data_IF_991707590011
#
_entry.id   IF_991707590011
#
_cell.length_a   1.000
_cell.length_b   1.000
_cell.length_c   1.000
_cell.angle_alpha   90.00
_cell.angle_beta   90.00
_cell.angle_gamma   90.00
#
_symmetry.space_group_name_H-M   'P 1'
#
loop_
_entity.id
_entity.type
_entity.pdbx_description
1 polymer ?
#
# COMPACT_ATOMS: atom_id res chain seq x y z
N UNK A 1 26.82 33.38 5.21
CA UNK A 1 28.95 33.51 5.67
C UNK A 1 29.26 34.63 5.04
N UNK A 2 29.12 35.74 5.73
CA UNK A 2 30.25 36.97 5.06
C UNK A 2 31.82 36.70 4.98
N UNK A 3 32.15 37.48 3.99
CA UNK A 3 33.64 37.40 4.12
C UNK A 3 34.16 37.88 5.39
N UNK A 4 34.84 37.24 6.10
CA UNK A 4 35.39 37.78 7.41
C UNK A 4 36.28 38.55 7.54
N UNK A 5 36.95 39.15 6.12
CA UNK A 5 37.44 39.87 5.53
C UNK A 5 37.46 40.56 4.53
N UNK A 6 36.88 41.95 4.38
CA UNK A 6 36.19 42.56 3.57
C UNK A 6 37.40 43.29 2.70
N UNK A 7 38.13 43.62 3.63
CA UNK A 7 39.61 43.27 2.15
C UNK A 7 39.96 42.28 1.35
N UNK A 8 39.45 41.38 1.37
CA UNK A 8 40.01 40.09 0.70
C UNK A 8 39.20 40.59 -0.39
N UNK A 9 38.06 40.61 -0.56
CA UNK A 9 36.67 41.21 -1.80
C UNK A 9 37.00 41.69 -2.57
N UNK A 10 38.25 42.97 -3.03
CA UNK A 10 38.38 43.70 -4.02
C UNK A 10 39.61 42.66 -4.58
N UNK A 11 40.53 41.55 -4.24
CA UNK A 11 41.22 41.15 -4.85
C UNK A 11 40.71 40.03 -5.25
N UNK A 12 39.43 39.37 -5.18
CA UNK A 12 38.85 38.16 -5.32
C UNK A 12 38.15 38.71 -6.64
N UNK A 13 38.32 39.92 -7.28
CA UNK A 13 37.85 40.44 -8.28
C UNK A 13 39.05 41.08 -9.34
N UNK A 14 40.32 40.84 -8.83
CA UNK A 14 41.41 41.63 -9.91
C UNK A 14 42.56 40.17 -10.03
N UNK A 15 43.29 40.01 -10.86
CA UNK A 15 44.29 39.41 -11.20
C UNK A 15 45.66 40.03 -10.63
N UNK A 16 45.77 40.94 -9.64
CA UNK A 16 46.81 41.68 -9.21
C UNK A 16 47.22 40.51 -8.29
N UNK A 17 48.63 40.81 -7.76
CA UNK A 17 49.44 40.24 -7.28
C UNK A 17 48.87 40.37 -5.70
N UNK A 18 48.11 39.00 -4.65
CA UNK A 18 47.67 39.66 -3.59
C UNK A 18 49.34 39.58 -2.65
N UNK A 19 49.07 40.73 -1.83
CA UNK A 19 50.03 40.97 -0.77
C UNK A 19 50.30 39.97 0.34
N UNK A 20 51.61 40.01 0.28
CA UNK A 20 52.22 38.72 1.51
C UNK A 20 51.13 38.25 2.48
N UNK A 21 50.63 39.46 3.71
CA UNK A 21 50.01 39.40 4.81
C UNK A 21 48.68 39.06 4.45
N UNK A 22 47.90 39.00 3.65
CA UNK A 22 46.67 38.90 3.27
C UNK A 22 46.90 36.96 2.19
N UNK A 23 47.83 36.83 1.76
CA UNK A 23 47.76 35.73 1.30
C UNK A 23 47.88 34.35 2.71
N UNK A 24 49.10 34.59 3.30
CA UNK A 24 48.95 34.08 4.89
C UNK A 24 48.09 33.81 5.75
N UNK A 25 47.07 34.81 5.50
CA UNK A 25 45.82 35.09 6.23
C UNK A 25 44.77 34.06 5.79
N UNK A 26 44.41 34.08 4.52
CA UNK A 26 43.85 33.74 3.46
C UNK A 26 44.15 32.01 3.51
N UNK A 27 45.52 31.80 3.93
CA UNK A 27 46.14 30.27 3.88
C UNK A 27 45.35 29.35 4.89
N UNK A 28 46.03 30.30 6.14
CA UNK A 28 45.55 30.05 7.91
C UNK A 28 43.73 29.63 7.78
N UNK A 29 43.25 30.79 6.93
CA UNK A 29 41.79 30.38 6.75
C UNK A 29 41.25 29.23 6.19
N UNK A 30 41.78 29.42 5.02
CA UNK A 30 41.80 27.65 3.87
C UNK A 30 41.70 26.72 4.88
N UNK A 31 42.71 26.79 5.49
CA UNK A 31 42.92 25.05 6.52
C UNK A 31 41.96 25.07 7.39
N UNK A 32 41.41 26.17 8.21
CA UNK A 32 40.38 25.75 9.28
C UNK A 32 39.44 25.66 8.29
N UNK A 33 38.56 26.19 7.50
CA UNK A 33 37.58 25.40 6.40
C UNK A 33 37.97 24.26 6.12
N UNK A 34 38.49 24.16 5.75
CA UNK A 34 38.99 22.26 5.17
C UNK A 34 38.82 21.75 6.51
N UNK A 35 39.02 22.02 7.74
CA UNK A 35 38.63 21.07 8.65
C UNK A 35 37.77 21.22 9.00
N UNK A 36 36.78 22.36 9.23
CA UNK A 36 34.99 22.23 9.37
C UNK A 36 34.60 21.86 8.57
N UNK A 37 34.91 21.59 7.14
CA UNK A 37 33.65 21.10 6.14
C UNK A 37 33.94 19.67 6.20
N UNK A 38 35.58 18.88 6.41
CA UNK A 38 35.68 17.22 6.86
C UNK A 38 34.85 17.18 8.13
N UNK A 39 34.68 18.22 9.30
CA UNK A 39 33.97 17.66 10.04
C UNK A 39 32.89 17.99 10.01
N UNK A 40 32.14 18.72 9.59
CA UNK A 40 30.64 18.88 9.20
C UNK A 40 30.41 17.69 8.03
N UNK A 41 31.18 17.44 7.00
CA UNK A 41 30.73 16.05 5.91
C UNK A 41 30.30 15.16 7.03
N UNK A 42 32.03 14.88 7.81
CA UNK A 42 31.49 13.65 8.95
C UNK A 42 30.39 13.49 9.44
N UNK A 43 29.78 14.55 10.48
CA UNK A 43 28.42 15.08 11.08
C UNK A 43 27.40 14.93 10.06
N UNK A 44 27.25 14.77 9.29
CA UNK A 44 25.78 14.88 7.66
C UNK A 44 25.93 12.76 7.54
N UNK A 45 26.90 12.64 7.71
CA UNK A 45 26.99 11.20 7.37
C UNK A 45 26.59 10.07 8.57
N UNK A 46 27.10 10.48 9.64
CA UNK A 46 26.36 10.17 11.03
C UNK A 46 24.98 10.49 10.89
N UNK A 47 24.14 11.46 10.63
CA UNK A 47 23.12 11.86 11.00
C UNK A 47 21.81 10.78 9.97
N UNK A 48 22.80 10.84 8.41
CA UNK A 48 21.85 9.68 7.27
C UNK A 48 22.11 8.75 7.84
N UNK A 49 22.86 8.18 8.48
CA UNK A 49 23.27 6.78 9.09
C UNK A 49 21.90 6.77 10.10
N UNK A 50 21.93 7.50 11.19
CA UNK A 50 20.80 7.75 12.62
C UNK A 50 19.35 7.97 11.93
N UNK A 51 18.94 8.92 10.33
CA UNK A 51 17.88 9.08 10.42
C UNK A 51 17.47 7.60 9.23
N UNK A 52 18.61 6.62 8.41
CA UNK A 52 18.22 5.12 8.12
C UNK A 52 17.55 3.99 9.00
N UNK A 53 18.55 4.20 9.95
CA UNK A 53 17.88 3.26 11.49
C UNK A 53 16.66 3.61 11.78
N UNK A 54 16.20 5.08 11.94
CA UNK A 54 15.06 5.13 12.50
C UNK A 54 13.76 5.23 11.50
N UNK A 55 14.22 5.16 9.75
CA UNK A 55 13.43 5.09 9.60
C UNK A 55 12.97 3.29 9.10
N UNK A 56 14.19 2.91 9.18
CA UNK A 56 13.32 1.16 9.39
C UNK A 56 13.01 0.88 10.94
N UNK A 57 13.10 1.24 11.92
CA UNK A 57 12.31 1.40 13.15
C UNK A 57 11.20 1.81 13.04
N UNK A 58 10.80 2.97 12.02
CA UNK A 58 9.47 3.38 12.64
C UNK A 58 8.43 2.06 10.94
N UNK A 59 9.31 1.57 10.02
CA UNK A 59 8.38 0.92 9.45
C UNK A 59 8.70 -0.82 9.85
N UNK A 60 9.45 -1.58 10.63
CA UNK A 60 9.29 -2.20 11.36
C UNK A 60 7.69 -2.03 12.64
N UNK A 61 7.67 -1.19 13.24
CA UNK A 61 7.04 -1.16 14.08
C UNK A 61 5.33 -0.85 13.65
N UNK A 62 5.39 0.14 12.07
CA UNK A 62 4.12 0.45 11.15
C UNK A 62 3.75 -1.15 11.01
N UNK A 63 4.56 -2.19 10.73
CA UNK A 63 4.25 -3.65 10.44
C UNK A 63 3.18 -4.72 11.65
N UNK A 64 4.07 -4.37 12.66
CA UNK A 64 3.43 -4.99 13.82
C UNK A 64 1.99 -3.90 14.07
N UNK A 65 1.85 -3.07 14.01
CA UNK A 65 0.56 -2.09 14.69
C UNK A 65 -0.52 -2.94 13.27
N UNK A 66 -0.32 -2.98 11.94
CA UNK A 66 -0.87 -3.67 11.24
C UNK A 66 -1.28 -4.76 11.28
N UNK A 67 -0.25 -5.45 12.13
CA UNK A 67 -0.37 -6.78 11.92
C UNK A 67 -1.61 -7.08 13.15
N UNK A 68 -1.29 -6.20 13.86
CA UNK A 68 -2.52 -5.93 15.44
C UNK A 68 -3.55 -5.29 14.72
N UNK A 69 -3.55 -4.91 13.89
CA UNK A 69 -5.25 -4.16 13.76
C UNK A 69 -5.80 -5.02 13.04
N UNK A 70 -4.85 -5.80 11.88
CA UNK A 70 -5.82 -7.30 11.31
C UNK A 70 -6.20 -7.58 12.36
N UNK A 71 -5.64 -8.36 13.64
CA UNK A 71 -6.05 -9.27 14.84
C UNK A 71 -7.69 -8.76 15.35
N UNK A 72 -7.44 -6.88 15.69
CA UNK A 72 -8.60 -6.77 16.23
C UNK A 72 -9.28 -6.33 15.00
N UNK A 73 -9.33 -6.44 14.21
CA UNK A 73 -11.04 -5.71 12.95
C UNK A 73 -12.01 -6.48 13.34
N UNK A 74 -13.00 -5.45 13.83
CA UNK A 74 -14.03 -5.54 14.21
C UNK A 74 -15.20 -6.78 12.94
N UNK A 75 -14.26 -6.92 11.90
CA UNK A 75 -15.28 -8.16 10.73
C UNK A 75 -14.73 -9.18 11.33
N UNK A 76 -13.80 -9.47 12.19
CA UNK A 76 -13.59 -11.17 12.75
C UNK A 76 -14.53 -11.56 13.60
N UNK A 77 -15.14 -10.54 14.28
CA UNK A 77 -15.78 -10.73 15.68
C UNK A 77 -17.32 -10.86 14.69
N UNK A 78 -17.25 -10.44 13.82
CA UNK A 78 -19.04 -10.45 13.33
C UNK A 78 -19.29 -11.89 13.01
N UNK A 79 -20.48 -12.45 13.55
CA UNK A 79 -20.85 -13.58 13.26
C UNK A 79 -21.47 -14.03 11.55
N UNK A 80 -20.91 -15.03 11.54
CA UNK A 80 -21.50 -15.34 10.14
C UNK A 80 -22.55 -15.05 9.24
N UNK A 81 -24.10 -15.02 10.10
CA UNK A 81 -25.10 -14.72 9.85
C UNK A 81 -25.33 -12.85 9.24
N UNK A 82 -24.36 -11.99 9.89
CA UNK A 82 -24.11 -10.86 9.69
C UNK A 82 -23.06 -10.57 8.72
N UNK A 83 -22.35 -11.61 8.37
CA UNK A 83 -21.35 -11.42 7.68
C UNK A 83 -21.96 -11.77 5.93
N UNK A 84 -23.05 -12.73 6.06
CA UNK A 84 -23.40 -13.30 4.98
C UNK A 84 -25.05 -12.10 4.85
N UNK A 85 -25.19 -11.50 5.12
CA UNK A 85 -25.84 -9.88 4.95
C UNK A 85 -25.53 -8.84 4.40
N UNK A 86 -24.08 -8.80 5.43
CA UNK A 86 -23.65 -7.62 4.39
C UNK A 86 -22.88 -8.12 3.37
N UNK A 87 -22.69 -9.01 3.23
CA UNK A 87 -22.17 -9.69 1.65
C UNK A 87 -23.09 -9.16 0.74
N UNK A 88 -24.99 -10.12 1.02
CA UNK A 88 -26.03 -10.07 0.24
C UNK A 88 -26.50 -8.11 0.09
N UNK A 89 -25.91 -7.27 0.33
CA UNK A 89 -26.13 -6.06 0.54
C UNK A 89 -25.21 -5.02 -0.33
N UNK A 90 -24.05 -5.55 -0.13
CA UNK A 90 -22.85 -5.72 -1.40
C UNK A 90 -22.68 -5.87 -2.92
N UNK A 91 -23.80 -7.06 -3.02
CA UNK A 91 -24.07 -7.48 -4.60
C UNK A 91 -24.93 -6.20 -5.28
N UNK A 92 -25.09 -6.25 -6.05
CA UNK A 92 -25.72 -5.10 -6.28
C UNK A 92 -27.59 -5.88 -6.71
N UNK A 93 -28.40 -5.07 -6.38
CA UNK A 93 -29.64 -6.00 -6.26
C UNK A 93 -30.06 -6.14 -7.84
N UNK A 94 -29.34 -5.54 -8.78
CA UNK A 94 -29.89 -5.92 -10.32
C UNK A 94 -28.26 -6.35 -11.21
N UNK A 95 -27.68 -6.83 -11.21
CA UNK A 95 -26.26 -7.34 -12.07
C UNK A 95 -26.86 -7.00 -13.42
N UNK A 96 -26.13 -5.89 -13.42
CA UNK A 96 -25.93 -5.99 -15.07
C UNK A 96 -25.26 -7.28 -15.69
N UNK A 97 -25.98 -7.95 -16.56
CA UNK A 97 -25.61 -9.30 -16.97
C UNK A 97 -24.17 -8.98 -18.10
N UNK A 98 -23.71 -9.92 -17.89
CA UNK A 98 -21.93 -8.98 -18.91
C UNK A 98 -22.77 -8.79 -19.86
N UNK A 99 -22.61 -7.37 -20.20
CA UNK A 99 -22.98 -7.24 -21.74
C UNK A 99 -21.53 -7.71 -22.34
N UNK A 100 -21.77 -8.65 -23.26
CA UNK A 100 -20.41 -9.70 -24.09
C UNK A 100 -19.12 -8.46 -24.05
N UNK A 101 -18.57 -8.96 -23.34
CA UNK A 101 -16.95 -8.14 -22.76
C UNK A 101 -16.86 -7.74 -21.59
N UNK A 102 -17.68 -7.42 -20.52
CA UNK A 102 -17.20 -6.55 -20.02
C UNK A 102 -17.30 -7.71 -18.31
N UNK A 103 -16.65 -6.92 -17.15
CA UNK A 103 -16.95 -7.69 -15.66
C UNK A 103 -17.66 -8.37 -15.15
N UNK A 104 -17.79 -9.38 -15.01
CA UNK A 104 -19.37 -9.90 -14.46
C UNK A 104 -19.51 -10.22 -13.20
N UNK A 105 -20.63 -9.93 -12.73
CA UNK A 105 -20.72 -9.88 -11.46
C UNK A 105 -20.70 -10.74 -10.62
N UNK A 106 -20.35 -12.15 -11.35
CA UNK A 106 -19.16 -13.66 -10.84
C UNK A 106 -17.83 -13.29 -9.99
N UNK A 107 -17.34 -11.77 -11.08
CA UNK A 107 -16.32 -11.58 -10.30
C UNK A 107 -16.49 -10.93 -8.85
N UNK A 108 -17.68 -10.05 -8.56
CA UNK A 108 -17.84 -9.56 -7.52
C UNK A 108 -17.88 -10.41 -6.41
N UNK A 109 -18.79 -11.74 -6.18
CA UNK A 109 -18.22 -12.78 -5.28
C UNK A 109 -17.16 -13.72 -5.30
N UNK A 110 -16.65 -13.84 -6.59
CA UNK A 110 -15.73 -14.58 -6.65
C UNK A 110 -14.27 -13.44 -5.87
N UNK A 111 -14.30 -12.18 -6.40
CA UNK A 111 -13.37 -11.32 -5.44
C UNK A 111 -13.84 -11.52 -3.56
N UNK A 112 -14.81 -11.20 -3.19
CA UNK A 112 -15.34 -11.53 -1.93
C UNK A 112 -14.85 -12.43 -0.98
N UNK A 113 -15.02 -13.75 -1.83
CA UNK A 113 -14.45 -15.38 -1.70
C UNK A 113 -12.77 -15.11 -1.49
N UNK A 114 -12.19 -14.32 -2.09
CA UNK A 114 -10.34 -14.19 -1.90
C UNK A 114 -10.37 -12.99 -0.69
N UNK A 115 -11.20 -12.60 0.03
CA UNK A 115 -10.98 -11.65 1.05
C UNK A 115 -9.79 -12.78 2.58
N UNK A 116 -11.12 -13.58 2.90
CA UNK A 116 -9.98 -14.31 3.71
C UNK A 116 -11.30 -15.77 3.75
N UNK A 117 -10.39 -16.54 4.64
CA UNK A 117 -11.22 -17.91 4.27
C UNK A 117 -12.29 -18.05 5.08
N UNK A 118 -12.84 -17.47 6.09
CA UNK A 118 -14.19 -16.83 6.63
C UNK A 118 -14.95 -16.41 5.97
N UNK A 119 -14.88 -15.78 4.71
CA UNK A 119 -15.97 -14.55 3.98
C UNK A 119 -16.23 -15.92 2.93
N UNK A 120 -14.98 -16.79 2.24
CA UNK A 120 -15.18 -17.59 1.97
C UNK A 120 -16.18 -18.88 2.25
N UNK A 121 -16.23 -19.47 3.03
CA UNK A 121 -16.66 -20.50 4.32
C UNK A 121 -18.32 -19.55 4.50
N UNK A 122 -18.67 -18.42 4.63
CA UNK A 122 -19.86 -17.78 4.54
C UNK A 122 -20.33 -17.95 3.20
N UNK A 123 -19.61 -17.49 2.41
CA UNK A 123 -20.48 -17.10 0.92
C UNK A 123 -20.91 -18.97 0.70
N UNK A 124 -19.69 -19.73 0.43
CA UNK A 124 -20.33 -21.15 0.41
C UNK A 124 -21.17 -21.35 1.04
N UNK A 125 -21.52 -21.35 2.47
CA UNK A 125 -22.60 -21.98 3.34
C UNK A 125 -23.48 -21.12 2.83
N UNK A 126 -24.36 -19.67 2.11
CA UNK A 126 -24.82 -19.22 2.25
C UNK A 126 -25.73 -19.29 1.14
N UNK A 127 -26.84 -20.10 1.17
CA UNK A 127 -27.99 -20.71 0.04
C UNK A 127 -28.44 -18.85 -1.07
N UNK A 128 -28.89 -17.83 -0.25
CA UNK A 128 -29.25 -17.03 -0.06
C UNK A 128 -28.48 -16.23 -1.27
N UNK A 129 -26.91 -15.77 -1.11
CA UNK A 129 -25.93 -15.53 -1.56
C UNK A 129 -26.32 -15.87 -3.33
N UNK A 130 -26.51 -17.25 -3.67
CA UNK A 130 -26.71 -17.85 -4.88
C UNK A 130 -27.79 -18.55 -5.26
N UNK A 131 -28.67 -18.27 -4.69
CA UNK A 131 -30.07 -18.71 -4.85
C UNK A 131 -31.18 -17.52 -6.16
N UNK A 132 -30.45 -16.46 -6.03
CA UNK A 132 -31.14 -15.02 -6.73
C UNK A 132 -31.40 -15.97 -8.70
N UNK A 133 -32.41 -16.05 -9.29
CA UNK A 133 -32.73 -16.36 -9.90
C UNK A 133 -32.95 -15.34 -11.23
N UNK A 134 -32.25 -14.38 -12.00
CA UNK A 134 -32.13 -13.41 -12.37
C UNK A 134 -33.00 -14.23 -13.80
N UNK A 135 -34.48 -13.36 -14.03
CA UNK A 135 -34.98 -13.68 -15.58
C UNK A 135 -35.11 -12.17 -16.03
N UNK A 136 -34.30 -12.00 -17.22
CA UNK A 136 -33.66 -10.80 -18.17
C UNK A 136 -34.85 -11.13 -19.14
N UNK A 137 -36.22 -10.33 -19.28
CA UNK A 137 -37.21 -9.91 -20.25
C UNK A 137 -36.66 -8.83 -21.61
N UNK A 138 -35.84 -9.52 -22.17
CA UNK A 138 -35.46 -8.91 -23.29
C UNK A 138 -36.76 -7.85 -24.42
N UNK A 139 -36.58 -6.69 -23.91
CA UNK A 139 -37.97 -6.06 -24.62
C UNK A 139 -37.84 -6.40 -26.11
N UNK A 140 -36.85 -6.80 -26.61
CA UNK A 140 -37.01 -7.23 -28.22
C UNK A 140 -36.63 -8.63 -28.89
N UNK A 141 -36.39 -9.32 -27.91
CA UNK A 141 -36.69 -10.95 -27.58
C UNK A 141 -36.98 -11.53 -26.85
N UNK A 142 -38.86 -11.98 -27.05
CA UNK A 142 -39.44 -12.78 -25.88
C UNK A 142 -38.84 -14.35 -26.27
N UNK A 143 -37.66 -14.51 -26.22
CA UNK A 143 -37.10 -16.01 -25.25
C UNK A 143 -36.80 -15.51 -23.50
N UNK A 144 -37.56 -16.04 -22.81
CA UNK A 144 -37.11 -15.93 -21.13
C UNK A 144 -35.82 -16.76 -21.24
N UNK A 145 -34.66 -16.25 -21.22
CA UNK A 145 -33.72 -16.40 -20.67
C UNK A 145 -33.31 -16.78 -19.28
N UNK A 146 -33.65 -17.36 -19.49
CA UNK A 146 -33.75 -18.09 -17.57
C UNK A 146 -31.98 -18.69 -17.17
N UNK A 147 -31.52 -17.71 -17.09
CA UNK A 147 -30.30 -18.20 -16.56
C UNK A 147 -30.22 -18.60 -14.79
N UNK A 148 -30.83 -19.86 -14.83
CA UNK A 148 -30.72 -20.66 -13.56
C UNK A 148 -29.26 -21.14 -13.59
N UNK A 149 -28.30 -20.09 -12.58
CA UNK A 149 -26.75 -20.65 -12.76
C UNK A 149 -26.72 -21.38 -11.54
N UNK A 150 -27.20 -22.34 -11.16
CA UNK A 150 -27.15 -23.11 -10.06
C UNK A 150 -25.33 -22.99 -9.73
N UNK A 151 -24.93 -22.30 -9.00
CA UNK A 151 -23.12 -22.31 -8.56
C UNK A 151 -23.33 -23.75 -8.02
N UNK A 152 -22.88 -24.88 -8.83
CA UNK A 152 -22.30 -26.26 -8.05
C UNK A 152 -21.01 -26.14 -7.64
N UNK A 153 -21.42 -26.40 -6.75
CA UNK A 153 -20.07 -26.02 -5.69
C UNK A 153 -18.96 -27.07 -6.19
N UNK A 154 -18.47 -26.96 -6.57
CA UNK A 154 -17.33 -28.39 -6.52
C UNK A 154 -17.49 -29.14 -5.07
N UNK A 155 -18.53 -30.05 -5.20
CA UNK A 155 -18.59 -31.42 -4.14
C UNK A 155 -17.29 -31.61 -3.82
N UNK A 156 -17.12 -31.08 -2.34
CA UNK A 156 -15.99 -31.48 -1.50
C UNK A 156 -15.74 -32.94 -1.49
N UNK A 157 -15.04 -33.83 -2.65
CA UNK A 157 -14.65 -34.80 -2.50
C UNK A 157 -13.28 -34.50 -1.14
N UNK A 158 -13.50 -35.19 0.06
CA UNK A 158 -13.25 -35.23 0.96
C UNK A 158 -11.65 -35.62 0.99
N UNK A 159 -10.67 -34.59 0.54
CA UNK A 159 -8.92 -35.51 1.21
C UNK A 159 -8.97 -35.41 2.89
N UNK A 160 -9.55 -36.62 3.25
CA UNK A 160 -8.78 -37.44 4.21
C UNK A 160 -7.58 -37.80 3.93
N UNK A 161 -6.48 -37.02 4.42
CA UNK A 161 -4.93 -37.72 4.82
C UNK A 161 -4.72 -36.97 5.55
N UNK A 162 -4.76 -37.85 6.87
CA UNK A 162 -3.95 -38.49 7.36
C UNK A 162 -2.50 -37.44 8.04
N UNK A 163 -2.56 -37.68 9.43
CA UNK A 163 -2.05 -38.62 10.35
C UNK A 163 -0.65 -38.73 10.44
N UNK A 164 -0.87 -38.76 11.76
CA UNK A 164 0.97 -38.44 12.19
C UNK A 164 1.22 -36.73 12.62
#
# INVERSE_FOLDING_TARGET
MALHDVALASWAACNDELPVHLHLSAKSHLVTLERELVEARKRAEELKKARAMGHDDVSATEDQVETYRKLVSPMRRLPPELLAHIVLFSIDEFPRLPHYGGESERDSLERLRRVCKKWKTVIDSSPELWKRLWLEADEMNISPRITARILRLPCWAGDRRSGV
#
